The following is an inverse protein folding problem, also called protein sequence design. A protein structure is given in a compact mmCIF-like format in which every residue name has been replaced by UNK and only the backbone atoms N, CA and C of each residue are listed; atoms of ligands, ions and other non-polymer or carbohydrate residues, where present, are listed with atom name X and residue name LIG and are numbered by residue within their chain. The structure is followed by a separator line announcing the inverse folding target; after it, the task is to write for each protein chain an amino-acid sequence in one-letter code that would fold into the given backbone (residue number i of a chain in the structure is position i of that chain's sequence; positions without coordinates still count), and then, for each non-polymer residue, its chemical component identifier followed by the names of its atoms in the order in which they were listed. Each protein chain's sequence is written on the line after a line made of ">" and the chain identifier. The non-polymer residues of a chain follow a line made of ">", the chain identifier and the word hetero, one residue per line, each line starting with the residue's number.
data_IF_575069430593
#
_entry.id   IF_575069430593
#
_cell.length_a   1.000
_cell.length_b   1.000
_cell.length_c   1.000
_cell.angle_alpha   90.00
_cell.angle_beta   90.00
_cell.angle_gamma   90.00
#
_symmetry.space_group_name_H-M   'P 1'
#
loop_
_entity.id
_entity.type
_entity.pdbx_description
1 polymer ?
#
# COMPACT_ATOMS: atom_id res chain seq x y z
N UNK A 1 13.05 10.60 -21.79
CA UNK A 1 12.81 11.17 -20.24
C UNK A 1 11.85 10.51 -19.74
N UNK A 2 11.47 9.72 -18.83
CA UNK A 2 10.05 8.72 -18.32
C UNK A 2 9.95 9.87 -17.01
N UNK A 3 8.94 11.08 -16.91
CA UNK A 3 9.23 11.93 -15.80
C UNK A 3 7.80 10.97 -14.99
N UNK A 4 8.23 10.70 -13.71
CA UNK A 4 7.97 10.33 -12.60
C UNK A 4 6.34 11.34 -12.12
N UNK A 5 5.44 10.63 -11.82
CA UNK A 5 4.40 11.34 -11.59
C UNK A 5 4.44 12.34 -10.49
N UNK A 6 5.97 11.83 -9.57
CA UNK A 6 5.81 12.92 -8.48
C UNK A 6 6.81 14.31 -9.04
N UNK A 7 7.26 13.97 -9.98
CA UNK A 7 7.82 15.70 -10.68
C UNK A 7 6.84 16.42 -11.15
N UNK A 8 6.00 15.69 -12.10
CA UNK A 8 4.74 16.54 -12.29
C UNK A 8 3.99 17.61 -10.56
N UNK A 9 3.79 16.61 -9.48
CA UNK A 9 3.51 17.12 -8.58
C UNK A 9 4.06 18.79 -7.81
N UNK A 10 5.93 18.32 -8.04
CA UNK A 10 6.57 19.01 -7.77
C UNK A 10 6.46 20.35 -8.46
N UNK A 11 6.36 20.09 -10.37
CA UNK A 11 5.78 21.69 -11.06
C UNK A 11 4.99 22.33 -10.50
N UNK A 12 3.83 21.09 -10.40
CA UNK A 12 2.62 22.24 -9.94
C UNK A 12 2.93 23.33 -9.15
N UNK A 13 4.01 22.69 -8.17
CA UNK A 13 4.09 23.33 -6.65
C UNK A 13 5.08 23.94 -6.98
N UNK A 14 5.75 24.22 -8.34
CA UNK A 14 7.60 25.69 -8.13
C UNK A 14 6.66 27.03 -8.32
N UNK A 15 5.07 26.77 -9.03
CA UNK A 15 4.35 28.34 -9.08
C UNK A 15 4.03 28.99 -7.78
N UNK A 16 4.76 28.24 -6.45
CA UNK A 16 4.90 29.01 -5.05
C UNK A 16 3.69 29.15 -4.45
N UNK A 17 2.63 28.36 -4.92
CA UNK A 17 1.40 28.83 -4.56
C UNK A 17 0.95 27.49 -3.70
N UNK A 18 0.31 27.96 -2.45
CA UNK A 18 -0.23 26.75 -1.44
C UNK A 18 -0.79 25.69 -2.34
N UNK A 19 -1.37 24.33 -2.65
CA UNK A 19 -2.50 23.93 -3.40
C UNK A 19 -2.71 22.44 -2.44
N UNK A 20 -4.01 22.58 -2.65
CA UNK A 20 -4.86 21.68 -2.28
C UNK A 20 -4.87 19.97 -3.41
N UNK A 21 -4.85 19.21 -2.27
CA UNK A 21 -5.00 18.14 -3.53
C UNK A 21 -5.87 18.38 -5.21
N UNK A 22 -6.85 18.59 -4.78
CA UNK A 22 -8.47 19.00 -5.46
C UNK A 22 -7.24 19.75 -6.42
N UNK A 23 -6.47 20.69 -6.04
CA UNK A 23 -5.61 21.79 -6.76
C UNK A 23 -5.22 21.22 -7.97
N UNK A 24 -4.08 20.07 -7.44
CA UNK A 24 -3.05 19.43 -7.85
C UNK A 24 -3.63 18.64 -9.07
N UNK A 25 -4.71 17.87 -8.71
CA UNK A 25 -5.03 17.20 -9.39
C UNK A 25 -5.97 17.60 -11.35
N UNK A 26 -6.52 19.27 -10.84
CA UNK A 26 -6.70 19.99 -12.31
C UNK A 26 -5.72 20.13 -12.67
N UNK A 27 -4.72 20.67 -11.95
CA UNK A 27 -3.66 21.10 -13.06
C UNK A 27 -2.66 20.39 -13.49
N UNK A 28 -2.59 18.78 -13.02
CA UNK A 28 -1.62 18.17 -13.97
C UNK A 28 -3.04 17.18 -14.65
N UNK A 29 -4.25 17.51 -14.64
CA UNK A 29 -5.00 17.18 -15.65
C UNK A 29 -5.62 18.03 -16.93
N UNK A 30 -4.92 19.64 -16.30
CA UNK A 30 -4.57 20.45 -17.39
C UNK A 30 -3.63 20.37 -18.50
N UNK A 31 -2.85 19.47 -17.75
CA UNK A 31 -1.32 19.12 -19.30
C UNK A 31 -1.84 18.07 -19.54
N UNK A 32 -2.92 17.54 -19.73
CA UNK A 32 -2.95 16.32 -20.65
C UNK A 32 -3.07 14.81 -20.32
N UNK A 33 -3.03 15.19 -18.94
CA UNK A 33 -2.55 13.84 -18.19
C UNK A 33 -3.76 13.57 -17.36
N UNK A 34 -4.51 12.28 -17.07
CA UNK A 34 -5.55 11.64 -16.84
C UNK A 34 -5.27 11.24 -15.16
N UNK A 35 -5.39 11.78 -13.97
CA UNK A 35 -4.95 12.01 -12.74
C UNK A 35 -6.01 11.71 -11.86
N UNK A 36 -5.25 10.10 -11.32
CA UNK A 36 -6.85 9.70 -10.58
C UNK A 36 -6.70 10.35 -8.86
N UNK A 37 -7.22 10.50 -8.51
CA UNK A 37 -7.47 11.44 -7.08
C UNK A 37 -6.04 10.85 -6.21
N UNK A 38 -6.50 9.23 -5.98
CA UNK A 38 -5.85 8.55 -5.07
C UNK A 38 -3.98 8.27 -5.94
N UNK A 39 -4.10 8.36 -7.05
CA UNK A 39 -2.47 8.73 -7.56
C UNK A 39 -2.23 10.28 -6.56
N UNK A 40 -2.48 11.38 -6.85
CA UNK A 40 -2.33 12.26 -6.31
C UNK A 40 -2.13 12.46 -5.00
N UNK A 41 -2.86 12.03 -4.20
CA UNK A 41 -2.94 11.65 -2.32
C UNK A 41 -1.91 10.91 -2.35
N UNK A 42 -1.55 9.46 -2.92
CA UNK A 42 -0.40 8.86 -2.60
C UNK A 42 1.19 9.86 -3.16
N UNK A 43 1.06 10.64 -4.03
CA UNK A 43 2.37 11.33 -4.09
C UNK A 43 2.77 12.32 -3.38
N UNK A 44 1.68 12.78 -3.08
CA UNK A 44 1.64 13.86 -1.87
C UNK A 44 2.55 13.47 -0.63
N UNK A 45 1.50 12.15 -0.15
CA UNK A 45 2.19 11.64 1.53
C UNK A 45 3.70 11.18 1.25
N UNK A 46 4.04 10.41 -0.06
CA UNK A 46 5.33 10.08 -0.70
C UNK A 46 6.57 11.42 -0.61
N UNK A 47 5.96 12.62 -0.93
CA UNK A 47 6.60 14.33 -1.21
C UNK A 47 6.90 14.65 0.37
N UNK A 48 5.94 14.72 1.16
CA UNK A 48 5.77 15.27 2.69
C UNK A 48 6.75 13.93 3.27
N UNK A 49 7.07 12.48 3.69
CA UNK A 49 8.13 11.59 4.07
C UNK A 49 9.30 12.17 3.54
N UNK A 50 9.74 12.83 2.43
CA UNK A 50 10.82 12.85 2.60
C UNK A 50 11.27 14.22 2.46
N UNK A 51 9.99 15.22 3.11
CA UNK A 51 10.23 16.77 3.49
C UNK A 51 10.50 17.28 2.03
N UNK A 52 10.62 17.00 0.83
CA UNK A 52 10.16 17.89 -0.28
C UNK A 52 9.28 18.82 -0.31
N UNK A 53 7.56 18.72 0.48
CA UNK A 53 6.66 19.10 0.40
C UNK A 53 6.15 19.34 1.98
N UNK A 54 5.60 20.80 2.24
CA UNK A 54 5.39 20.46 3.93
C UNK A 54 3.64 20.95 3.40
N UNK A 55 2.61 20.64 4.61
CA UNK A 55 1.42 21.10 4.40
C UNK A 55 1.37 23.09 4.86
N UNK A 56 0.92 23.54 4.13
CA UNK A 56 0.18 25.16 4.39
C UNK A 56 -1.26 25.24 3.81
N UNK A 57 -1.61 26.47 4.55
CA UNK A 57 -3.09 27.28 4.24
C UNK A 57 -2.90 27.84 2.94
N UNK A 58 -4.31 27.12 2.56
CA UNK A 58 -4.30 27.97 1.15
C UNK A 58 -5.35 29.49 1.38
N UNK A 59 -5.00 30.15 0.68
CA UNK A 59 -5.81 31.62 0.74
C UNK A 59 -6.90 31.50 0.30
N UNK A 60 -7.92 31.40 0.88
CA UNK A 60 -9.35 31.45 0.54
C UNK A 60 -9.97 29.75 0.79
N UNK A 61 -9.25 28.96 1.89
CA UNK A 61 -9.70 27.29 1.51
C UNK A 61 -9.80 27.09 2.92
N UNK A 62 -10.67 26.58 3.66
CA UNK A 62 -10.81 25.93 4.88
C UNK A 62 -9.97 24.64 4.57
N UNK A 63 -9.56 23.88 3.70
CA UNK A 63 -8.51 22.87 3.15
C UNK A 63 -7.39 22.80 3.45
N UNK A 64 -6.64 21.95 3.97
CA UNK A 64 -5.44 21.65 4.08
C UNK A 64 -4.70 21.74 2.34
N UNK A 65 -3.82 22.77 2.33
CA UNK A 65 -2.80 22.58 1.11
C UNK A 65 -1.25 21.93 1.24
N UNK A 66 -0.62 22.20 0.10
CA UNK A 66 0.81 21.94 0.23
C UNK A 66 1.90 22.75 -0.46
N UNK A 67 2.67 22.63 0.12
CA UNK A 67 3.76 24.21 -0.81
C UNK A 67 5.15 23.18 -0.73
N UNK A 68 6.14 23.66 -1.73
CA UNK A 68 7.08 23.09 -1.84
C UNK A 68 8.09 23.77 -1.04
N UNK A 69 9.14 23.05 -0.21
CA UNK A 69 10.09 23.22 0.57
C UNK A 69 11.37 23.93 -0.23
N UNK A 70 11.81 24.87 0.77
CA UNK A 70 12.88 25.48 0.25
C UNK A 70 13.94 24.47 -0.42
N UNK A 71 14.07 23.15 0.59
CA UNK A 71 15.43 22.46 0.37
C UNK A 71 14.69 21.38 -0.29
N UNK A 72 13.72 21.27 -1.01
CA UNK A 72 13.02 20.09 -1.40
C UNK A 72 14.37 19.18 -2.51
N UNK A 73 15.15 19.77 -2.75
CA UNK A 73 16.75 19.18 -3.95
C UNK A 73 16.70 17.95 -2.82
N UNK A 74 17.16 18.43 -1.33
CA UNK A 74 18.25 17.43 -0.76
C UNK A 74 16.43 16.35 -0.22
N UNK A 75 15.46 16.61 0.30
CA UNK A 75 14.52 15.07 -0.11
C UNK A 75 14.53 14.42 -0.83
N UNK A 76 14.17 15.45 -2.30
CA UNK A 76 14.46 14.24 -4.01
C UNK A 76 15.73 13.74 -3.74
N UNK A 77 16.85 13.86 -3.50
CA UNK A 77 17.96 13.03 -3.56
C UNK A 77 17.39 11.78 -2.01
N UNK A 78 17.56 12.20 -0.99
CA UNK A 78 17.05 11.41 -0.07
C UNK A 78 16.10 10.07 -0.72
N UNK A 79 14.88 10.70 -1.11
CA UNK A 79 14.36 9.43 -2.18
C UNK A 79 14.67 8.80 -3.39
N UNK A 80 16.01 9.40 -3.63
CA UNK A 80 16.47 9.21 -4.73
C UNK A 80 17.56 7.64 -4.04
N UNK A 81 17.87 8.10 -3.05
CA UNK A 81 18.42 7.26 -2.18
C UNK A 81 17.67 5.56 -1.91
N UNK A 82 18.35 4.22 -2.84
CA UNK A 82 17.12 2.98 -2.14
C UNK A 82 17.49 2.91 -0.58
N UNK A 83 18.25 2.93 0.46
CA UNK A 83 18.92 2.73 1.47
C UNK A 83 17.61 3.50 1.88
N UNK A 84 17.27 4.69 1.95
CA UNK A 84 16.62 5.41 2.69
C UNK A 84 14.75 5.04 2.41
N UNK A 85 14.74 4.47 0.86
CA UNK A 85 13.20 4.26 0.82
C UNK A 85 12.79 2.88 1.60
N UNK A 86 13.99 1.97 2.00
CA UNK A 86 13.99 0.80 2.69
C UNK A 86 13.79 1.26 4.21
N UNK A 87 13.81 2.06 4.32
CA UNK A 87 13.93 2.46 5.93
C UNK A 87 12.53 3.12 6.42
N UNK A 88 12.34 3.54 5.11
CA UNK A 88 10.30 4.72 5.28
C UNK A 88 9.45 3.43 5.36
N UNK A 89 9.67 2.57 4.08
CA UNK A 89 9.45 1.05 4.63
C UNK A 89 9.08 0.25 5.90
N UNK A 90 10.12 -0.14 6.27
CA UNK A 90 10.33 -0.08 8.04
C UNK A 90 8.96 0.22 8.68
N UNK A 91 8.95 2.04 8.65
CA UNK A 91 8.24 2.94 9.78
C UNK A 91 6.58 2.69 9.83
N UNK A 92 6.24 1.98 8.08
CA UNK A 92 5.08 1.79 7.82
C UNK A 92 4.18 0.72 8.12
N UNK A 93 5.06 -0.33 8.77
CA UNK A 93 4.46 -1.64 9.38
C UNK A 93 5.19 -2.16 10.94
N UNK A 94 5.00 -1.79 11.71
CA UNK A 94 4.73 -2.88 12.58
C UNK A 94 3.25 -3.07 12.42
N UNK A 95 3.55 -4.75 12.05
CA UNK A 95 1.58 -4.78 11.12
C UNK A 95 0.54 -4.80 13.10
N UNK A 96 0.01 -4.04 13.19
CA UNK A 96 -1.25 -4.07 14.06
C UNK A 96 -1.86 -5.18 14.08
N UNK A 97 -1.31 -5.85 15.31
CA UNK A 97 -2.02 -7.26 15.32
C UNK A 97 -3.44 -6.61 16.08
N UNK A 98 -4.41 -6.28 14.96
CA UNK A 98 -5.47 -6.44 15.50
C UNK A 98 -6.05 -8.02 15.85
N UNK A 99 -6.53 -8.14 16.78
CA UNK A 99 -6.76 -9.39 17.12
C UNK A 99 -7.92 -9.74 16.01
N UNK A 100 -7.70 -10.63 15.08
CA UNK A 100 -8.50 -11.31 14.07
C UNK A 100 -9.40 -11.94 15.03
N UNK A 101 -10.68 -11.67 15.64
CA UNK A 101 -11.87 -11.83 16.07
C UNK A 101 -12.06 -13.08 15.00
N UNK A 102 -11.31 -14.53 15.57
CA UNK A 102 -11.67 -15.58 14.78
C UNK A 102 -13.38 -15.47 15.30
N UNK A 103 -13.99 -15.75 13.83
CA UNK A 103 -15.09 -15.77 13.91
C UNK A 103 -15.31 -17.56 13.52
N UNK A 104 -15.23 -17.51 14.57
CA UNK A 104 -15.73 -19.44 14.55
C UNK A 104 -16.53 -19.38 13.67
N UNK A 105 -16.49 -19.43 12.37
CA UNK A 105 -17.94 -19.92 11.67
C UNK A 105 -18.87 -20.92 12.73
N UNK A 106 -19.16 -20.97 12.60
CA UNK A 106 -20.85 -21.50 13.62
C UNK A 106 -21.20 -22.37 12.48
N UNK A 107 -20.55 -23.31 11.65
CA UNK A 107 -20.34 -24.43 10.66
C UNK A 107 -21.43 -25.19 11.63
N UNK A 108 -22.93 -25.22 11.14
CA UNK A 108 -23.50 -26.45 11.58
C UNK A 108 -23.39 -27.60 10.69
N UNK A 109 -23.75 -28.65 11.37
CA UNK A 109 -23.02 -30.04 11.18
C UNK A 109 -23.90 -30.02 9.50
N UNK A 110 -22.34 -29.86 9.21
CA UNK A 110 -22.64 -30.26 7.57
C UNK A 110 -22.59 -31.65 7.26
N UNK A 111 -23.40 -32.60 7.40
CA UNK A 111 -23.50 -34.01 7.03
C UNK A 111 -23.21 -34.08 5.38
N UNK A 112 -21.66 -34.03 5.14
CA UNK A 112 -21.75 -34.73 4.01
C UNK A 112 -21.97 -35.70 3.14
N UNK A 113 -23.53 -35.45 2.48
CA UNK A 113 -23.60 -37.13 2.58
C UNK A 113 -23.49 -36.99 0.72
N UNK A 114 -23.16 -38.37 0.10
CA UNK A 114 -23.14 -38.01 -1.20
C UNK A 114 -21.35 -38.29 -1.68
N UNK A 115 -21.34 -38.16 -3.29
CA UNK A 115 -19.80 -37.87 -4.11
C UNK A 115 -18.77 -37.59 -3.23
N UNK A 116 -18.85 -36.22 -2.29
CA UNK A 116 -18.24 -35.48 -1.57
C UNK A 116 -17.36 -36.12 -0.71
N UNK A 117 -18.50 -36.86 0.26
CA UNK A 117 -18.02 -37.93 1.27
C UNK A 117 -16.80 -38.47 0.76
N UNK A 118 -17.04 -39.38 -0.27
CA UNK A 118 -16.52 -40.22 -0.79
C UNK A 118 -15.37 -40.06 -1.13
N UNK A 119 -14.75 -39.05 -1.82
CA UNK A 119 -13.85 -38.51 -2.68
C UNK A 119 -12.52 -38.13 -1.41
N UNK A 120 -13.94 -37.55 -0.40
CA UNK A 120 -12.29 -37.62 0.92
C UNK A 120 -12.11 -38.49 2.01
N UNK A 121 -12.82 -39.65 1.79
CA UNK A 121 -12.19 -41.23 2.05
C UNK A 121 -11.50 -41.59 0.93
N UNK A 122 -11.44 -41.56 0.21
CA UNK A 122 -10.22 -41.99 -1.17
C UNK A 122 -9.07 -41.29 -0.77
N UNK A 123 -9.39 -39.76 -0.90
CA UNK A 123 -7.86 -39.32 -0.58
C UNK A 123 -7.21 -39.24 1.20
N UNK A 124 -7.93 -39.53 1.74
CA UNK A 124 -7.29 -40.07 3.01
C UNK A 124 -6.67 -41.45 2.93
N UNK A 125 -7.02 -42.29 2.56
CA UNK A 125 -6.72 -43.43 2.00
C UNK A 125 -5.44 -43.53 1.45
N UNK A 126 -5.69 -43.05 -0.15
CA UNK A 126 -4.09 -42.67 -0.60
C UNK A 126 -2.75 -42.07 0.06
N UNK A 127 -3.53 -40.85 0.86
CA UNK A 127 -2.73 -40.21 1.66
C UNK A 127 -2.15 -40.63 2.95
N UNK A 128 -2.90 -41.86 3.12
CA UNK A 128 -2.57 -42.65 4.49
C UNK A 128 -1.02 -43.66 4.63
N UNK A 129 -0.54 -44.20 3.54
CA UNK A 129 0.65 -44.79 3.61
C UNK A 129 1.76 -43.85 3.21
N UNK A 130 2.00 -42.54 2.36
CA UNK A 130 2.75 -41.85 2.27
C UNK A 130 3.11 -41.09 3.50
N UNK A 131 1.74 -40.88 4.70
CA UNK A 131 1.64 -40.14 5.53
C UNK A 131 2.91 -40.85 6.95
N UNK A 132 2.62 -41.99 6.79
CA UNK A 132 2.67 -43.01 8.07
C UNK A 132 4.55 -43.23 7.56
N UNK A 133 4.83 -43.21 6.11
CA UNK A 133 5.94 -43.25 6.01
C UNK A 133 7.14 -41.68 5.96
N UNK A 134 6.39 -40.41 6.07
CA UNK A 134 6.66 -39.44 6.64
C UNK A 134 6.90 -39.33 8.22
N UNK A 135 5.72 -39.76 8.78
CA UNK A 135 5.79 -39.83 10.55
C UNK A 135 7.46 -41.00 11.00
N UNK A 136 7.41 -41.89 10.30
CA UNK A 136 8.34 -43.02 10.75
C UNK A 136 9.20 -42.62 10.35
N UNK A 137 9.61 -41.39 9.67
CA UNK A 137 11.24 -40.96 9.34
C UNK A 137 11.32 -39.24 10.01
N UNK A 138 10.48 -39.55 10.91
CA UNK A 138 10.42 -37.89 11.40
C UNK A 138 10.21 -36.99 11.12
N UNK A 139 9.98 -36.61 9.70
CA UNK A 139 9.25 -35.85 8.73
C UNK A 139 8.40 -34.75 8.57
N UNK A 140 7.04 -35.33 9.54
CA UNK A 140 5.77 -34.63 9.43
C UNK A 140 5.47 -34.86 11.32
N UNK A 141 5.12 -34.35 11.90
CA UNK A 141 4.50 -34.59 13.17
C UNK A 141 2.71 -34.69 13.25
#
# INVERSE_FOLDING_TARGET
>A
MVMLFQDRVIEALKCGQSMTIKGLRNHIESTGVKAAYGAVKHAVIQLEKFNVISPAVVEGSPWLGYKLNDNYKDGLKLQASSSKRYMVRKQVHKPVEKPVKVIEPTYGPWRQTGEPARLQIMFNELLAKPRAKRIKRGLAQ
#
